data_IF_117669834460
#
_entry.id   IF_117669834460
#
_cell.length_a   1.000
_cell.length_b   1.000
_cell.length_c   1.000
_cell.angle_alpha   90.00
_cell.angle_beta   90.00
_cell.angle_gamma   90.00
#
_symmetry.space_group_name_H-M   'P 1'
#
loop_
_entity.id
_entity.type
_entity.pdbx_description
1 polymer ?
#
# COMPACT_ATOMS: atom_id res chain seq x y z
N UNK A 1 1.98 -11.77 -11.14
CA UNK A 1 0.20 -12.11 -10.22
C UNK A 1 0.98 -10.94 -9.21
N UNK A 2 -0.07 -10.13 -9.58
CA UNK A 2 -0.25 -9.24 -8.45
C UNK A 2 -1.06 -9.85 -6.59
N UNK A 3 -0.24 -10.30 -6.24
CA UNK A 3 -0.59 -11.09 -4.80
C UNK A 3 -1.01 -9.76 -4.12
N UNK A 4 -0.83 -8.25 -3.89
CA UNK A 4 -1.42 -7.51 -3.01
C UNK A 4 -2.49 -7.01 -3.47
N UNK A 5 -3.76 -7.08 -2.51
CA UNK A 5 -5.08 -7.07 -2.61
C UNK A 5 -5.36 -5.83 -2.87
N UNK A 6 -4.92 -4.89 -2.30
CA UNK A 6 -5.06 -3.12 -2.75
C UNK A 6 -4.96 -3.65 -4.29
N UNK A 7 -3.86 -3.87 -5.08
CA UNK A 7 -3.95 -3.77 -6.51
C UNK A 7 -5.04 -4.48 -6.98
N UNK A 8 -5.57 -4.88 -6.51
CA UNK A 8 -7.15 -5.64 -7.02
C UNK A 8 -8.23 -4.43 -7.05
N UNK A 9 -7.99 -4.45 -6.23
CA UNK A 9 -9.19 -3.25 -5.89
C UNK A 9 -8.91 -1.87 -6.50
N UNK A 10 -7.72 -1.30 -6.74
CA UNK A 10 -7.29 0.44 -7.14
C UNK A 10 -6.79 0.01 -8.43
N UNK A 11 -6.19 -1.17 -9.27
CA UNK A 11 -5.73 -1.40 -10.28
C UNK A 11 -4.25 -0.39 -10.42
N UNK A 12 -3.77 -0.14 -9.43
CA UNK A 12 -2.97 1.09 -9.33
C UNK A 12 -1.33 0.47 -8.75
N UNK A 13 -0.50 0.08 -9.54
CA UNK A 13 0.60 -0.13 -9.54
C UNK A 13 1.69 0.42 -8.08
N UNK A 14 1.23 2.25 -7.85
CA UNK A 14 1.75 2.50 -7.11
C UNK A 14 1.48 2.36 -5.76
N UNK A 15 0.36 1.31 -5.28
CA UNK A 15 0.23 0.69 -4.17
C UNK A 15 0.94 -0.32 -3.09
N UNK A 16 1.29 -1.10 -4.30
CA UNK A 16 2.03 -2.52 -4.38
C UNK A 16 3.06 -1.89 -3.62
N UNK A 17 4.44 -3.28 -2.92
CA UNK A 17 5.48 -3.09 -2.69
C UNK A 17 6.75 -2.49 -3.53
N UNK A 18 6.38 -2.56 -4.92
CA UNK A 18 7.10 -1.86 -5.58
C UNK A 18 7.37 -0.39 -5.62
N UNK A 19 6.00 0.23 -5.59
CA UNK A 19 5.14 1.59 -6.00
C UNK A 19 5.92 2.28 -4.53
N UNK A 20 5.34 1.63 -3.68
CA UNK A 20 6.46 1.74 -2.01
C UNK A 20 7.55 1.97 -1.83
N UNK A 21 8.34 1.00 -2.70
CA UNK A 21 10.14 1.36 -2.49
C UNK A 21 9.92 2.45 -3.28
N UNK A 22 9.81 2.45 -4.29
CA UNK A 22 9.64 3.58 -5.13
C UNK A 22 9.42 5.02 -4.43
N UNK A 23 8.54 5.15 -3.79
CA UNK A 23 8.16 6.24 -3.20
C UNK A 23 8.98 6.23 -2.17
N UNK A 24 9.77 5.32 -0.84
CA UNK A 24 10.70 5.56 -0.39
C UNK A 24 12.15 6.33 -0.37
N UNK A 25 12.26 5.29 -1.86
CA UNK A 25 13.84 6.32 -2.56
C UNK A 25 13.52 7.50 -2.68
N UNK A 26 12.54 8.21 -3.27
CA UNK A 26 12.20 9.45 -3.94
C UNK A 26 12.36 10.02 -2.46
N UNK A 27 11.81 9.79 -1.30
CA UNK A 27 11.76 10.69 -0.09
C UNK A 27 13.33 10.44 0.73
N UNK A 28 14.25 9.10 0.90
CA UNK A 28 15.35 9.77 0.42
C UNK A 28 16.33 10.27 -0.23
N UNK A 29 15.82 10.27 -1.65
CA UNK A 29 16.57 11.71 -2.41
C UNK A 29 16.31 12.93 -2.31
N UNK A 30 15.21 12.90 -1.43
CA UNK A 30 14.97 14.45 -1.22
C UNK A 30 14.14 14.90 -1.93
N UNK A 31 13.60 14.27 -2.69
CA UNK A 31 12.62 14.47 -3.93
C UNK A 31 11.29 14.53 -3.72
N UNK A 32 10.39 15.72 -3.95
CA UNK A 32 9.39 16.27 -3.86
C UNK A 32 8.25 15.03 -3.95
N UNK A 33 7.41 14.75 -2.97
CA UNK A 33 6.12 13.88 -3.46
C UNK A 33 4.90 14.34 -3.30
N UNK A 34 3.98 13.96 -4.14
CA UNK A 34 2.64 14.70 -3.91
C UNK A 34 2.08 13.88 -2.76
N UNK A 35 0.84 14.81 -2.02
CA UNK A 35 -0.21 14.25 -1.98
C UNK A 35 -1.09 12.66 -1.99
N UNK A 36 -0.95 12.81 -3.04
CA UNK A 36 -1.45 11.66 -3.89
C UNK A 36 -0.78 10.47 -4.02
N UNK A 37 0.93 10.11 -4.10
CA UNK A 37 1.39 10.00 -4.10
C UNK A 37 1.52 9.06 -2.51
N UNK A 38 1.24 9.87 -1.53
CA UNK A 38 1.76 9.51 -0.02
C UNK A 38 0.27 8.88 0.35
N UNK A 39 -0.71 9.08 -0.27
CA UNK A 39 -2.27 8.53 -0.06
C UNK A 39 -1.57 6.70 -0.27
N UNK A 40 -1.27 6.44 -1.59
CA UNK A 40 -1.19 5.03 -2.31
C UNK A 40 -0.48 4.31 -1.24
N UNK A 41 0.32 4.79 -0.25
CA UNK A 41 1.40 4.24 0.58
C UNK A 41 0.28 3.85 1.88
N UNK A 42 -1.05 4.65 2.11
CA UNK A 42 -1.62 4.32 3.26
C UNK A 42 -2.86 3.46 3.16
N UNK A 43 -3.21 2.74 1.50
CA UNK A 43 -3.54 2.19 1.35
C UNK A 43 -3.21 0.35 1.28
N UNK A 44 -2.25 -0.01 1.94
CA UNK A 44 -1.96 -1.01 2.65
C UNK A 44 -3.13 -1.55 3.55
N UNK A 45 -3.39 -2.81 3.17
CA UNK A 45 -4.40 -3.26 4.36
C UNK A 45 -3.30 -4.65 5.15
N UNK A 46 -1.99 -4.26 5.17
CA UNK A 46 -1.39 -5.13 6.08
C UNK A 46 -1.21 -6.59 5.73
N UNK A 47 -1.58 -7.34 4.49
CA UNK A 47 -1.90 -8.47 4.86
C UNK A 47 -0.62 -9.42 4.69
N UNK A 48 0.72 -8.57 4.55
CA UNK A 48 1.89 -9.50 4.45
C UNK A 48 2.07 -10.40 3.37
N UNK A 49 1.73 -10.34 2.85
CA UNK A 49 1.71 -10.58 0.72
C UNK A 49 2.72 -10.85 0.44
N UNK A 50 3.23 -9.41 0.14
CA UNK A 50 4.44 -8.77 -0.30
C UNK A 50 5.76 -9.27 0.03
N UNK A 51 5.47 -10.10 1.48
CA UNK A 51 6.66 -10.35 2.35
C UNK A 51 7.12 -11.79 2.01
N UNK A 52 5.95 -12.60 1.86
CA UNK A 52 5.75 -14.00 1.65
C UNK A 52 6.45 -14.70 -0.02
N UNK A 53 6.55 -13.31 -0.80
CA UNK A 53 6.65 -13.63 -2.16
C UNK A 53 8.27 -12.75 -2.58
N UNK A 54 9.02 -12.20 -1.01
CA UNK A 54 9.75 -11.57 -1.56
C UNK A 54 11.57 -12.75 -0.83
N UNK A 55 11.89 -13.01 -2.11
CA UNK A 55 12.91 -13.89 -1.95
C UNK A 55 14.16 -13.30 -1.44
N UNK A 56 14.17 -11.94 -1.36
CA UNK A 56 15.16 -11.31 -1.13
C UNK A 56 15.63 -11.24 0.99
N UNK A 57 14.42 -11.70 1.30
CA UNK A 57 13.72 -11.83 2.68
C UNK A 57 14.08 -10.12 4.19
N UNK A 58 13.45 -9.29 2.92
CA UNK A 58 13.69 -8.08 3.55
C UNK A 58 12.22 -7.65 4.66
N UNK A 59 12.88 -6.50 5.51
CA UNK A 59 11.70 -7.27 6.54
C UNK A 59 10.99 -5.42 6.23
N UNK A 60 9.93 -5.91 5.23
CA UNK A 60 9.15 -5.23 4.53
C UNK A 60 8.25 -4.24 5.36
N UNK A 61 7.60 -5.03 6.31
CA UNK A 61 6.57 -4.38 7.92
C UNK A 61 7.61 -3.37 8.14
N UNK A 62 8.60 -3.13 8.57
CA UNK A 62 8.94 -2.25 9.08
C UNK A 62 9.26 -1.22 8.39
N UNK A 63 9.67 -1.58 7.18
CA UNK A 63 9.89 -0.60 5.84
C UNK A 63 8.49 0.22 6.13
N UNK A 64 7.40 -0.22 6.04
CA UNK A 64 5.82 0.33 5.90
C UNK A 64 5.70 1.64 6.82
N UNK A 65 5.85 0.74 8.37
CA UNK A 65 5.55 1.31 9.19
C UNK A 65 6.12 2.99 9.21
N UNK A 66 7.89 2.83 8.90
CA UNK A 66 8.81 3.55 8.72
C UNK A 66 7.91 5.04 7.66
N UNK A 67 7.79 4.34 6.90
CA UNK A 67 7.31 5.17 5.73
C UNK A 67 6.20 6.05 5.84
N UNK A 68 5.18 4.81 6.40
CA UNK A 68 3.57 5.98 6.80
C UNK A 68 3.85 6.50 7.46
N UNK A 69 4.98 6.62 8.75
CA UNK A 69 5.12 7.25 10.14
C UNK A 69 5.71 8.62 9.17
N UNK A 70 6.51 8.88 8.30
CA UNK A 70 7.45 9.85 7.84
C UNK A 70 6.25 10.67 7.21
N UNK A 71 5.45 10.08 5.94
CA UNK A 71 4.33 10.83 5.26
C UNK A 71 3.09 11.47 6.37
N UNK A 72 3.06 10.82 7.32
CA UNK A 72 1.82 11.19 8.37
C UNK A 72 2.16 12.66 8.78
N UNK A 73 3.57 12.44 9.33
CA UNK A 73 4.50 13.88 9.50
C UNK A 73 4.40 15.59 8.56
N UNK A 74 4.50 14.78 7.31
CA UNK A 74 4.23 15.75 5.97
C UNK A 74 3.25 15.82 5.63
N UNK A 75 2.13 15.00 5.77
CA UNK A 75 0.83 15.42 5.14
C UNK A 75 -0.28 15.22 5.25
N UNK A 76 -0.03 14.40 7.05
CA UNK A 76 -1.08 14.28 7.66
C UNK A 76 -1.76 12.78 7.24
N UNK A 77 -2.33 12.53 8.10
CA UNK A 77 -3.61 11.22 8.12
C UNK A 77 -4.60 10.96 6.75
N UNK A 78 -4.85 10.82 6.28
CA UNK A 78 -5.62 11.02 4.54
C UNK A 78 -7.12 10.14 5.17
N UNK A 79 -7.45 10.55 6.31
CA UNK A 79 -8.52 9.88 6.28
C UNK A 79 -10.10 9.18 5.64
N UNK A 80 -10.60 10.95 4.88
CA UNK A 80 -11.44 10.62 3.73
C UNK A 80 -11.05 9.78 2.33
N UNK A 81 -9.59 9.71 2.08
CA UNK A 81 -9.70 8.44 1.06
C UNK A 81 -9.16 7.28 1.54
N UNK A 82 -8.72 6.88 3.09
CA UNK A 82 -9.16 5.43 3.40
C UNK A 82 -10.35 5.39 3.62
N UNK A 83 -11.57 5.80 3.74
CA UNK A 83 -12.78 5.75 3.81
C UNK A 83 -13.62 5.46 2.57
N UNK A 84 -13.15 6.17 1.30
CA UNK A 84 -13.39 6.15 0.10
C UNK A 84 -13.17 4.62 -0.48
N UNK A 85 -11.56 4.43 -0.30
CA UNK A 85 -10.77 3.14 -0.73
C UNK A 85 -11.32 1.57 0.12
N UNK A 86 -12.23 1.93 1.77
CA UNK A 86 -12.76 1.08 2.05
C UNK A 86 -14.35 0.83 1.76
N UNK A 87 -14.88 2.17 1.15
CA UNK A 87 -15.96 1.49 -0.07
C UNK A 87 -15.73 0.75 -0.76
N UNK A 88 -14.48 0.89 -1.93
CA UNK A 88 -14.69 0.62 -2.82
C UNK A 88 -14.00 -1.46 -2.68
N UNK A 89 -12.58 -1.49 -1.55
CA UNK A 89 -12.76 -3.05 -1.18
C UNK A 89 -14.26 -3.64 -0.90
N UNK A 90 -14.90 -3.01 0.07
CA UNK A 90 -16.02 -3.61 0.09
C UNK A 90 -17.04 -4.13 -0.72
N UNK A 91 -17.27 -3.08 -1.97
CA UNK A 91 -17.82 -3.03 -3.11
C UNK A 91 -17.22 -4.18 -4.25
N UNK A 92 -15.82 -4.51 -4.10
CA UNK A 92 -14.95 -5.45 -4.94
C UNK A 92 -15.49 -7.34 -4.44
N UNK A 93 -15.98 -7.43 -5.78
CA UNK A 93 -16.22 -9.06 -5.80
C UNK A 93 -14.76 -9.79 -5.97
N UNK A 94 -14.02 -9.63 -6.24
CA UNK A 94 -12.71 -10.10 -6.47
C UNK A 94 -12.09 -10.22 -5.42
N UNK A 95 -11.70 -8.72 -4.38
CA UNK A 95 -11.72 -8.57 -3.37
C UNK A 95 -12.20 -10.03 -2.07
N UNK A 96 -12.87 -10.20 -1.84
CA UNK A 96 -14.05 -11.22 -1.47
C UNK A 96 -13.87 -12.30 -2.20
N UNK A 97 -13.55 -12.88 -3.07
CA UNK A 97 -13.21 -13.75 -3.69
C UNK A 97 -12.21 -14.55 -3.59
N UNK A 98 -11.54 -13.62 -3.20
CA UNK A 98 -9.54 -13.73 -2.86
C UNK A 98 -9.83 -13.91 -1.24
N UNK A 99 -10.38 -13.57 -0.27
CA UNK A 99 -10.28 -13.88 1.11
C UNK A 99 -11.15 -14.89 1.31
N UNK A 100 -12.11 -15.60 0.33
CA UNK A 100 -12.86 -16.87 0.45
C UNK A 100 -12.17 -18.10 -0.01
N UNK A 101 -10.88 -17.76 -0.86
CA UNK A 101 -10.40 -18.81 -1.43
C UNK A 101 -8.86 -19.12 -0.55
N UNK A 102 -8.74 -18.28 0.48
CA UNK A 102 -7.89 -18.46 1.60
C UNK A 102 -8.13 -19.00 3.23
N UNK A 103 -9.88 -19.42 2.75
CA UNK A 103 -10.23 -19.78 4.31
C UNK A 103 -10.23 -21.34 4.24
#
# INVERSE_FOLDING_TARGET
MAVCPAYLVTQNEAVTAKGKIALAKRLLAGQTVTRQEAVNAFMCMRCRACEEICQTNLELTMLWDALEKRLEGQFGWPETQIEEYLKEVDASHEYWDMVEQNC
#
